data_IF_906687072570
#
_entry.id   IF_906687072570
#
_cell.length_a   1.000
_cell.length_b   1.000
_cell.length_c   1.000
_cell.angle_alpha   90.00
_cell.angle_beta   90.00
_cell.angle_gamma   90.00
#
_symmetry.space_group_name_H-M   'P 1'
#
loop_
_entity.id
_entity.type
_entity.pdbx_description
1 polymer ?
#
# COMPACT_ATOMS: atom_id res chain seq x y z
N UNK A 1 -26.81 12.56 27.90
CA UNK A 1 -26.63 13.87 27.21
C UNK A 1 -25.87 15.36 28.14
N UNK A 2 -24.23 15.34 27.19
CA UNK A 2 -23.79 16.32 28.06
C UNK A 2 -23.34 17.35 26.98
N UNK A 3 -23.87 18.54 26.88
CA UNK A 3 -22.79 19.04 25.89
C UNK A 3 -24.16 20.12 25.07
N UNK A 4 -24.48 21.27 25.41
CA UNK A 4 -25.14 22.41 25.11
C UNK A 4 -25.21 22.71 23.56
N UNK A 5 -26.23 22.51 23.17
CA UNK A 5 -26.93 23.08 20.87
C UNK A 5 -26.92 21.43 20.77
N UNK A 6 -28.09 20.93 20.44
CA UNK A 6 -28.36 19.94 19.72
C UNK A 6 -27.56 18.08 19.62
N UNK A 7 -27.39 17.70 20.91
CA UNK A 7 -27.25 16.42 20.88
C UNK A 7 -27.78 15.79 20.70
N UNK A 8 -27.77 14.95 19.82
CA UNK A 8 -28.88 13.38 19.54
C UNK A 8 -28.09 12.13 19.43
N UNK A 9 -28.47 11.68 20.14
CA UNK A 9 -28.41 10.03 20.62
C UNK A 9 -29.79 9.36 20.12
N UNK A 10 -29.67 9.32 19.16
CA UNK A 10 -31.34 8.57 18.99
C UNK A 10 -31.32 7.33 18.93
N UNK A 11 -30.06 6.39 18.91
CA UNK A 11 -30.46 4.86 19.07
C UNK A 11 -30.10 4.53 20.68
N UNK A 12 -30.51 3.11 20.89
CA UNK A 12 -30.38 2.21 21.87
C UNK A 12 -28.98 2.19 22.77
N UNK A 13 -28.40 2.57 23.56
CA UNK A 13 -27.10 2.96 24.47
C UNK A 13 -26.03 3.70 23.56
N UNK A 14 -27.09 4.58 22.60
CA UNK A 14 -26.25 5.66 22.52
C UNK A 14 -25.30 6.87 23.03
N UNK A 15 -24.18 7.32 22.93
CA UNK A 15 -23.63 8.12 23.93
C UNK A 15 -23.33 9.46 23.09
N UNK A 16 -23.84 10.61 22.90
CA UNK A 16 -23.84 11.88 22.45
C UNK A 16 -23.06 12.55 23.63
N UNK A 17 -22.10 13.36 23.23
CA UNK A 17 -21.47 14.19 23.71
C UNK A 17 -20.63 15.41 22.62
N UNK A 18 -20.81 16.83 23.29
CA UNK A 18 -20.84 17.99 22.16
C UNK A 18 -21.24 18.26 21.70
N UNK A 19 -21.42 19.53 20.88
CA UNK A 19 -22.36 20.22 20.06
C UNK A 19 -22.53 19.79 18.71
N UNK A 20 -23.64 19.44 18.51
CA UNK A 20 -24.26 18.88 17.42
C UNK A 20 -24.15 17.54 17.08
N UNK A 21 -23.02 16.80 18.16
CA UNK A 21 -22.40 15.28 17.82
C UNK A 21 -23.57 14.62 17.75
N UNK A 22 -23.86 13.16 17.14
CA UNK A 22 -24.81 12.58 16.18
C UNK A 22 -24.31 11.05 16.63
N UNK A 23 -25.13 10.36 17.83
CA UNK A 23 -25.15 8.66 17.78
C UNK A 23 -26.22 8.17 17.38
N UNK A 24 -26.55 7.94 16.15
CA UNK A 24 -27.55 7.73 15.38
C UNK A 24 -27.64 5.59 15.17
N UNK A 25 -26.41 5.46 15.51
CA UNK A 25 -26.30 3.72 15.07
C UNK A 25 -26.87 3.39 16.85
N UNK A 26 -27.01 1.91 17.06
CA UNK A 26 -27.20 1.06 18.14
C UNK A 26 -26.19 0.83 18.59
N UNK A 27 -26.06 0.86 20.49
CA UNK A 27 -24.14 1.26 20.78
C UNK A 27 -23.47 2.05 19.93
N UNK A 28 -23.86 3.09 19.43
CA UNK A 28 -22.65 4.03 18.62
C UNK A 28 -22.68 5.24 19.98
N UNK A 29 -20.93 5.63 20.05
CA UNK A 29 -20.33 6.24 20.25
C UNK A 29 -19.84 7.73 19.51
N UNK A 30 -20.38 8.71 19.71
CA UNK A 30 -19.78 10.24 19.58
C UNK A 30 -19.47 11.38 20.51
N UNK A 31 -18.23 11.59 20.21
CA UNK A 31 -17.69 12.15 21.79
C UNK A 31 -16.84 13.58 20.76
N UNK A 32 -17.49 14.62 20.94
CA UNK A 32 -16.67 15.82 20.34
C UNK A 32 -18.21 16.79 19.79
N UNK A 33 -17.41 17.37 18.85
CA UNK A 33 -18.59 18.31 18.10
C UNK A 33 -17.50 19.52 17.48
N UNK A 34 -17.86 19.71 16.43
CA UNK A 34 -18.30 21.66 16.07
C UNK A 34 -18.44 22.04 14.37
N UNK A 35 -19.83 22.39 14.61
CA UNK A 35 -20.72 23.21 13.65
C UNK A 35 -19.68 24.75 13.26
N UNK A 36 -17.87 24.66 12.89
CA UNK A 36 -18.00 25.92 12.76
C UNK A 36 -17.81 26.66 11.40
N UNK A 37 -19.65 27.28 11.11
CA UNK A 37 -19.85 27.60 10.80
C UNK A 37 -20.41 27.08 9.66
N UNK A 38 -21.58 27.48 8.32
CA UNK A 38 -22.23 26.41 7.67
C UNK A 38 -22.09 25.19 7.40
N UNK A 39 -20.93 25.13 6.63
CA UNK A 39 -20.31 24.21 6.38
C UNK A 39 -19.56 23.20 7.47
N UNK A 40 -19.08 23.82 8.41
CA UNK A 40 -18.45 22.72 9.46
C UNK A 40 -19.73 21.14 9.95
N UNK A 41 -19.05 20.05 9.63
CA UNK A 41 -19.39 19.09 10.43
C UNK A 41 -19.19 18.36 11.97
N UNK A 42 -20.42 17.91 12.07
CA UNK A 42 -20.80 17.38 13.48
C UNK A 42 -20.21 16.03 13.49
N UNK A 43 -19.68 16.00 14.50
CA UNK A 43 -19.46 14.38 14.96
C UNK A 43 -20.21 13.15 14.84
N UNK A 44 -20.16 12.47 14.36
CA UNK A 44 -21.09 12.03 13.27
C UNK A 44 -20.84 9.88 13.96
N UNK A 45 -21.93 9.60 14.34
CA UNK A 45 -21.66 8.06 14.67
C UNK A 45 -22.97 7.28 14.15
N UNK A 46 -22.95 6.95 12.96
CA UNK A 46 -24.69 6.60 12.53
C UNK A 46 -24.81 4.91 12.20
N UNK A 47 -23.55 4.41 12.11
CA UNK A 47 -23.19 2.94 12.00
C UNK A 47 -23.88 2.10 13.29
N UNK A 48 -24.18 1.03 13.64
CA UNK A 48 -24.50 0.27 14.43
C UNK A 48 -22.78 -0.25 15.44
N UNK A 49 -22.84 0.21 16.46
CA UNK A 49 -21.85 -0.50 16.97
C UNK A 49 -20.10 0.55 17.13
N UNK A 50 -20.87 1.90 16.34
CA UNK A 50 -19.31 2.41 15.94
C UNK A 50 -18.66 3.57 16.95
N UNK A 51 -17.68 4.03 16.69
CA UNK A 51 -17.66 5.10 17.81
C UNK A 51 -16.72 5.62 17.47
N UNK A 52 -17.23 7.33 17.22
CA UNK A 52 -16.51 8.59 16.83
C UNK A 52 -16.32 9.51 17.49
N UNK A 53 -14.60 9.80 17.65
CA UNK A 53 -14.15 10.76 18.72
C UNK A 53 -13.55 12.24 18.11
N UNK A 54 -13.59 12.29 18.55
CA UNK A 54 -12.66 14.03 17.92
C UNK A 54 -14.05 14.76 17.04
N UNK A 55 -13.43 16.39 17.29
CA UNK A 55 -14.07 17.22 16.16
C UNK A 55 -14.62 16.87 14.51
N UNK A 56 -15.72 16.85 14.40
CA UNK A 56 -16.16 16.45 12.99
C UNK A 56 -15.41 14.69 12.53
N UNK A 57 -15.16 14.10 13.54
CA UNK A 57 -15.23 12.65 13.38
C UNK A 57 -16.41 11.89 12.76
N UNK A 58 -15.83 11.26 11.43
CA UNK A 58 -17.10 10.31 10.85
C UNK A 58 -17.23 9.07 11.35
N UNK A 59 -18.17 8.00 11.65
CA UNK A 59 -18.00 6.61 11.65
C UNK A 59 -19.47 6.11 11.18
N UNK A 60 -19.74 5.78 10.08
CA UNK A 60 -20.55 5.33 9.16
C UNK A 60 -20.76 3.78 9.09
N UNK A 61 -19.74 3.01 9.17
CA UNK A 61 -19.76 2.02 9.00
C UNK A 61 -20.10 1.05 10.19
N UNK A 62 -20.94 -0.08 10.10
CA UNK A 62 -21.09 -1.22 11.44
C UNK A 62 -19.75 -1.29 11.52
N UNK A 63 -19.04 -1.38 13.30
CA UNK A 63 -18.64 -1.42 13.64
C UNK A 63 -17.09 -0.88 13.48
N UNK A 64 -17.31 0.18 12.69
CA UNK A 64 -16.39 1.48 12.23
C UNK A 64 -15.82 2.35 13.37
N UNK A 65 -14.75 2.55 13.93
CA UNK A 65 -14.26 3.54 14.50
C UNK A 65 -13.29 4.56 13.92
N UNK A 66 -13.63 5.82 14.14
CA UNK A 66 -13.00 7.23 13.99
C UNK A 66 -12.50 8.09 14.93
N UNK A 67 -11.29 8.06 15.44
CA UNK A 67 -10.64 8.73 16.51
C UNK A 67 -9.56 9.71 15.82
N UNK A 68 -9.93 11.02 16.23
CA UNK A 68 -9.01 12.23 15.62
C UNK A 68 -10.32 13.37 14.80
N UNK A 69 -9.55 14.45 14.72
CA UNK A 69 -10.39 15.72 14.31
C UNK A 69 -10.58 15.27 12.64
N UNK A 70 -11.80 15.60 12.20
CA UNK A 70 -11.80 14.95 10.74
C UNK A 70 -11.40 13.47 10.26
N UNK A 71 -11.69 12.85 11.45
CA UNK A 71 -11.29 11.25 10.90
C UNK A 71 -12.22 10.73 10.27
N UNK A 72 -12.13 9.89 9.43
CA UNK A 72 -13.56 9.25 8.64
C UNK A 72 -12.97 7.72 8.59
N UNK A 73 -14.62 7.07 9.01
CA UNK A 73 -14.56 5.25 8.84
C UNK A 73 -15.54 4.76 8.08
N UNK A 74 -15.99 5.15 7.01
CA UNK A 74 -17.37 4.74 6.43
C UNK A 74 -17.67 4.00 6.45
N UNK A 75 -17.00 2.57 6.32
CA UNK A 75 -16.90 0.99 5.52
C UNK A 75 -17.04 -0.28 6.77
N UNK A 76 -17.49 -0.99 6.77
CA UNK A 76 -18.12 -2.23 7.92
C UNK A 76 -16.47 -2.59 8.55
N UNK A 77 -16.47 -2.18 9.78
CA UNK A 77 -15.40 -2.40 10.62
C UNK A 77 -14.07 -1.68 9.93
N UNK A 78 -14.09 -0.69 9.47
CA UNK A 78 -13.12 0.31 9.21
C UNK A 78 -12.38 1.23 10.10
N UNK A 79 -11.62 1.06 10.47
CA UNK A 79 -10.87 1.93 11.72
C UNK A 79 -9.86 2.70 10.87
N UNK A 80 -10.17 4.36 11.33
CA UNK A 80 -9.63 5.26 11.49
C UNK A 80 -9.10 5.97 12.65
N UNK A 81 -7.76 6.35 12.66
CA UNK A 81 -6.95 7.04 13.66
C UNK A 81 -6.27 7.70 13.14
N UNK A 82 -5.96 9.09 13.66
CA UNK A 82 -5.45 10.54 13.20
C UNK A 82 -6.27 11.02 13.11
N UNK A 83 -5.31 12.48 12.85
CA UNK A 83 -5.98 13.80 11.75
C UNK A 83 -5.69 13.43 10.60
N UNK A 84 -7.42 13.94 9.82
CA UNK A 84 -8.13 13.24 8.82
C UNK A 84 -7.88 12.05 8.62
N UNK A 85 -7.69 11.08 9.09
CA UNK A 85 -7.36 9.68 8.89
C UNK A 85 -8.77 9.08 8.26
N UNK A 86 -8.42 8.28 6.94
CA UNK A 86 -9.66 7.48 6.33
C UNK A 86 -9.48 6.94 5.89
N UNK A 87 -10.39 5.72 6.43
CA UNK A 87 -10.65 4.35 6.46
C UNK A 87 -12.10 4.08 5.38
N UNK A 88 -11.72 3.65 4.16
CA UNK A 88 -12.92 3.61 3.77
C UNK A 88 -13.45 2.05 2.82
N UNK A 89 -12.38 1.62 3.21
CA UNK A 89 -12.60 -0.27 2.50
C UNK A 89 -13.45 -1.19 4.07
N UNK A 90 -13.78 -2.26 3.28
CA UNK A 90 -14.23 -3.11 4.40
C UNK A 90 -13.23 -3.88 5.15
N UNK A 91 -13.58 -3.03 6.52
CA UNK A 91 -11.99 -3.78 7.25
C UNK A 91 -10.74 -3.43 7.51
N UNK A 92 -10.99 -2.41 6.37
CA UNK A 92 -9.55 -1.28 6.47
C UNK A 92 -9.32 -0.59 7.78
N UNK A 93 -7.78 0.03 7.50
CA UNK A 93 -7.23 0.14 9.33
C UNK A 93 -6.44 1.73 8.29
N UNK A 94 -6.80 2.96 9.06
CA UNK A 94 -5.67 3.89 8.28
C UNK A 94 -5.44 3.98 9.83
N UNK A 95 -4.01 4.84 10.39
CA UNK A 95 -3.45 4.65 11.42
C UNK A 95 -2.38 6.10 11.31
N UNK A 96 -2.61 7.20 11.25
CA UNK A 96 -1.48 8.31 11.31
C UNK A 96 -2.33 10.06 10.61
N UNK A 97 -1.33 11.19 10.93
CA UNK A 97 -1.77 12.24 10.10
C UNK A 97 -2.60 11.76 8.54
N UNK A 98 -3.42 12.18 7.85
CA UNK A 98 -4.12 11.85 6.89
C UNK A 98 -3.63 10.64 6.13
N UNK A 99 -3.76 9.78 6.81
CA UNK A 99 -3.54 7.85 6.16
C UNK A 99 -4.91 8.01 5.58
N UNK A 100 -4.59 6.81 4.77
CA UNK A 100 -5.94 6.82 3.78
C UNK A 100 -5.53 4.93 3.30
N UNK A 101 -7.22 4.45 3.63
CA UNK A 101 -7.01 3.24 3.62
C UNK A 101 -8.14 3.07 2.74
N UNK A 102 -8.06 3.15 1.34
CA UNK A 102 -9.55 3.27 0.23
C UNK A 102 -10.30 1.79 0.16
N UNK A 103 -9.54 1.07 0.37
CA UNK A 103 -10.03 -0.98 -0.83
C UNK A 103 -9.88 -1.78 0.44
N UNK A 104 -10.60 -2.64 0.61
CA UNK A 104 -10.83 -3.76 0.86
C UNK A 104 -9.88 -4.61 1.58
N UNK A 105 -9.37 -4.40 3.02
CA UNK A 105 -8.85 -5.28 4.04
C UNK A 105 -7.10 -4.06 3.52
N UNK A 106 -7.44 -2.83 3.25
CA UNK A 106 -6.20 -2.11 2.98
C UNK A 106 -5.36 -1.48 4.06
N UNK A 107 -4.61 -1.64 5.05
CA UNK A 107 -4.14 -1.01 5.69
C UNK A 107 -2.99 -0.10 5.74
N UNK A 108 -3.13 0.83 6.28
CA UNK A 108 -2.18 2.56 5.84
C UNK A 108 -1.64 2.56 7.22
N UNK A 109 -0.73 2.77 7.43
CA UNK A 109 0.13 3.04 9.10
C UNK A 109 1.39 3.77 8.89
N UNK A 110 1.07 4.87 8.76
CA UNK A 110 1.88 6.23 8.89
C UNK A 110 1.33 7.70 8.41
N UNK A 111 1.99 8.98 8.81
CA UNK A 111 1.46 9.85 8.14
C UNK A 111 1.40 10.30 6.70
N UNK A 112 0.38 10.68 5.79
CA UNK A 112 0.27 10.58 4.55
C UNK A 112 0.55 9.18 4.08
N UNK A 113 0.28 8.09 4.56
CA UNK A 113 -0.03 6.93 4.32
C UNK A 113 -1.14 6.52 3.40
N UNK A 114 -0.85 5.26 1.94
CA UNK A 114 -1.61 5.28 1.09
C UNK A 114 -1.74 3.70 0.95
N UNK A 115 -2.70 3.10 0.97
CA UNK A 115 -3.18 1.68 1.02
C UNK A 115 -4.61 1.76 -0.06
N UNK A 116 -4.11 1.53 -1.37
CA UNK A 116 -5.38 1.87 -2.14
C UNK A 116 -5.54 0.39 -3.12
N UNK A 117 -4.43 -0.48 -3.12
CA UNK A 117 -4.46 -2.07 -3.32
C UNK A 117 -5.53 -2.64 -2.56
N UNK A 118 -6.43 -3.55 -2.93
CA UNK A 118 -7.52 -4.50 -1.91
C UNK A 118 -6.12 -5.39 -1.35
N UNK A 119 -6.63 -5.64 -0.08
CA UNK A 119 -5.25 -6.06 0.90
C UNK A 119 -3.95 -6.01 0.79
N UNK A 120 -3.90 -4.31 0.51
CA UNK A 120 -2.73 -3.82 0.36
C UNK A 120 -2.22 -3.13 1.74
N UNK A 121 -0.93 -3.27 2.22
CA UNK A 121 -0.21 -2.58 3.53
C UNK A 121 0.66 -1.59 3.21
N UNK A 122 0.13 -0.24 3.52
CA UNK A 122 1.01 0.89 3.48
C UNK A 122 1.96 1.02 4.72
N UNK A 123 2.84 0.77 4.84
CA UNK A 123 3.71 0.66 6.42
C UNK A 123 4.69 2.11 6.15
N UNK A 124 5.02 3.18 7.29
CA UNK A 124 6.17 4.57 6.82
C UNK A 124 5.04 5.55 6.29
N UNK A 125 5.41 6.86 7.22
CA UNK A 125 5.18 8.27 6.38
C UNK A 125 5.54 8.42 4.52
N UNK A 126 4.58 8.76 4.44
CA UNK A 126 4.31 9.06 2.58
C UNK A 126 4.57 7.86 1.81
N UNK A 127 3.74 6.39 2.80
CA UNK A 127 4.23 5.15 1.89
C UNK A 127 2.82 5.00 0.82
N UNK A 128 3.15 4.40 -0.27
CA UNK A 128 2.15 4.33 -0.96
C UNK A 128 1.88 2.52 -1.29
N UNK A 129 0.82 1.47 -1.38
CA UNK A 129 0.89 0.76 -1.54
C UNK A 129 -0.81 0.80 -2.56
N UNK A 130 -0.60 1.00 -4.08
CA UNK A 130 -1.57 0.89 -4.98
C UNK A 130 -2.22 -0.37 -5.76
N UNK A 131 -1.31 -1.66 -5.87
CA UNK A 131 -1.63 -2.78 -6.00
C UNK A 131 -2.04 -3.64 -5.30
N UNK A 132 -3.06 -4.91 -5.71
CA UNK A 132 -3.59 -5.55 -5.34
C UNK A 132 -2.81 -6.55 -4.29
N UNK A 133 -3.29 -6.74 -3.02
CA UNK A 133 -1.81 -7.66 -2.52
C UNK A 133 -0.66 -7.01 -2.10
N UNK A 134 -0.39 -6.11 -2.45
CA UNK A 134 1.22 -5.38 -1.99
C UNK A 134 1.25 -4.76 -0.50
N UNK A 135 2.62 -5.01 -0.77
CA UNK A 135 3.50 -4.32 0.69
C UNK A 135 3.91 -3.42 0.60
N UNK A 136 4.17 -2.02 0.70
CA UNK A 136 4.75 -1.00 0.93
C UNK A 136 5.27 -0.62 1.84
N UNK A 137 6.54 -0.62 2.56
CA UNK A 137 8.01 -0.12 3.54
C UNK A 137 8.30 0.81 3.44
N UNK A 138 8.13 2.02 4.67
CA UNK A 138 9.41 3.11 4.39
C UNK A 138 8.55 3.97 4.00
N UNK A 139 9.64 5.04 3.63
CA UNK A 139 9.18 6.47 2.86
C UNK A 139 9.28 6.50 2.02
N UNK A 140 8.01 7.48 1.01
CA UNK A 140 7.94 8.11 -0.66
C UNK A 140 9.51 8.60 -0.08
N UNK A 141 10.52 8.01 -1.10
CA UNK A 141 11.63 9.21 -1.44
C UNK A 141 11.29 10.76 -1.76
N UNK A 142 11.29 11.84 -0.62
CA UNK A 142 11.02 12.83 -0.86
C UNK A 142 12.13 13.18 -2.10
N UNK A 143 11.83 13.64 -3.36
CA UNK A 143 12.54 13.64 -4.45
C UNK A 143 13.87 14.54 -3.81
N UNK A 144 15.35 13.73 -4.05
CA UNK A 144 16.40 14.23 -3.48
C UNK A 144 16.58 15.23 -4.53
N UNK A 145 16.42 16.90 -4.22
CA UNK A 145 16.50 17.37 -5.32
C UNK A 145 17.86 17.57 -6.05
N UNK A 146 17.65 17.65 -7.31
CA UNK A 146 18.38 17.25 -8.43
C UNK A 146 19.65 16.72 -7.95
N UNK A 147 19.60 15.14 -7.98
CA UNK A 147 21.18 15.31 -8.46
C UNK A 147 22.03 15.76 -9.46
N UNK A 148 22.60 16.71 -9.47
CA UNK A 148 23.21 17.12 -10.53
C UNK A 148 24.00 16.11 -10.44
N UNK A 149 24.10 15.02 -11.74
CA UNK A 149 24.87 14.75 -12.71
C UNK A 149 25.66 15.05 -12.15
N UNK A 150 26.99 14.58 -11.63
CA UNK A 150 28.62 15.34 -11.60
C UNK A 150 28.27 15.39 -13.41
N UNK A 151 28.45 16.87 -14.04
CA UNK A 151 28.51 16.90 -15.31
C UNK A 151 29.82 16.33 -15.69
N UNK A 152 29.91 15.16 -16.49
CA UNK A 152 31.58 14.68 -17.05
C UNK A 152 32.22 15.74 -18.03
N UNK A 153 32.21 17.07 -17.03
CA UNK A 153 33.28 18.22 -17.50
C UNK A 153 34.32 18.04 -16.60
N UNK A 154 35.41 18.34 -18.12
CA UNK A 154 37.01 18.58 -17.96
C UNK A 154 37.72 17.39 -17.59
N UNK A 155 37.89 16.14 -18.24
CA UNK A 155 39.43 15.91 -18.62
C UNK A 155 40.62 16.83 -19.41
N UNK A 156 40.42 17.93 -18.67
CA UNK A 156 41.88 18.48 -19.51
C UNK A 156 42.53 19.22 -18.07
N UNK A 157 44.12 19.04 -17.67
CA UNK A 157 44.65 19.13 -17.60
C UNK A 157 45.53 17.78 -16.08
N UNK A 158 46.27 17.23 -16.69
CA UNK A 158 47.50 16.61 -15.65
C UNK A 158 48.54 16.95 -16.72
N UNK A 159 49.48 18.36 -16.49
CA UNK A 159 50.69 18.42 -17.56
C UNK A 159 51.50 17.87 -16.85
N UNK A 160 52.56 17.13 -17.33
CA UNK A 160 53.61 16.59 -18.05
C UNK A 160 54.05 15.32 -16.65
N UNK A 161 53.94 14.04 -17.23
CA UNK A 161 54.49 13.10 -16.57
C UNK A 161 55.41 12.61 -18.02
N UNK A 162 56.35 12.71 -18.79
CA UNK A 162 57.11 12.09 -19.90
C UNK A 162 56.93 10.85 -20.52
N UNK A 163 56.41 10.50 -21.48
CA UNK A 163 56.14 8.89 -22.16
C UNK A 163 57.27 8.76 -22.49
N UNK A 164 58.12 7.61 -22.22
CA UNK A 164 59.22 7.13 -22.96
C UNK A 164 58.52 6.77 -24.19
N UNK A 165 59.63 7.10 -25.67
CA UNK A 165 59.17 6.52 -26.71
C UNK A 165 59.82 5.03 -26.73
N UNK A 166 58.85 4.07 -26.59
CA UNK A 166 59.31 2.62 -27.34
C UNK A 166 58.89 2.70 -28.63
N UNK A 167 60.29 2.48 -29.16
CA UNK A 167 60.76 2.03 -31.00
C UNK A 167 60.74 1.04 -31.39
N UNK A 168 59.83 0.34 -31.57
CA UNK A 168 59.98 -1.20 -32.04
C UNK A 168 60.32 -1.21 -33.55
N UNK A 169 61.14 -2.54 -33.83
CA UNK A 169 62.05 -2.16 -35.43
C UNK A 169 61.09 -3.11 -36.29
N UNK A 170 61.09 -2.84 -37.47
CA UNK A 170 60.21 -4.10 -38.49
C UNK A 170 61.06 -4.89 -38.88
N UNK A 171 60.50 -6.19 -38.96
CA UNK A 171 61.29 -7.59 -39.03
C UNK A 171 59.83 -8.06 -40.00
N UNK A 172 59.82 -7.98 -41.57
CA UNK A 172 60.00 -8.71 -42.23
C UNK A 172 59.14 -10.28 -42.68
N UNK A 173 58.34 -9.97 -43.70
CA UNK A 173 57.32 -11.16 -43.74
C UNK A 173 57.74 -12.04 -44.07
N UNK A 174 56.62 -13.69 -43.98
CA UNK A 174 56.44 -14.80 -44.61
C UNK A 174 55.55 -14.97 -45.23
N UNK A 175 54.98 -15.86 -45.98
CA UNK A 175 54.73 -16.37 -47.19
C UNK A 175 53.25 -16.94 -46.56
N UNK A 176 52.14 -17.17 -47.07
CA UNK A 176 51.02 -18.29 -47.57
C UNK A 176 51.32 -19.76 -47.72
N UNK A 177 50.85 -20.35 -47.10
CA UNK A 177 50.68 -21.98 -47.38
C UNK A 177 49.00 -22.46 -47.06
N UNK A 178 47.80 -23.09 -47.81
CA UNK A 178 46.98 -23.54 -46.88
C UNK A 178 46.67 -25.00 -47.38
N UNK A 179 46.55 -25.83 -46.61
CA UNK A 179 45.79 -27.35 -46.96
C UNK A 179 45.45 -27.89 -45.67
N UNK A 180 44.61 -29.08 -44.86
CA UNK A 180 43.51 -29.65 -45.68
C UNK A 180 42.44 -30.24 -44.76
N UNK A 181 41.06 -30.33 -44.78
CA UNK A 181 40.34 -31.10 -44.41
C UNK A 181 39.97 -32.70 -43.56
N UNK A 182 39.32 -32.64 -42.45
CA UNK A 182 38.77 -33.33 -42.22
C UNK A 182 37.09 -33.17 -41.33
N UNK A 183 36.14 -33.36 -41.58
CA UNK A 183 35.15 -33.62 -40.78
C UNK A 183 34.52 -34.91 -40.92
N UNK A 184 34.46 -35.47 -39.71
CA UNK A 184 32.98 -36.66 -39.09
C UNK A 184 32.82 -36.55 -37.51
N UNK A 185 31.52 -36.68 -36.99
CA UNK A 185 30.89 -37.07 -37.32
C UNK A 185 29.25 -37.10 -37.02
N UNK A 186 28.42 -37.70 -38.01
CA UNK A 186 27.18 -38.17 -37.59
C UNK A 186 26.46 -37.80 -36.57
N UNK A 187 25.36 -36.99 -36.29
CA UNK A 187 23.87 -37.06 -36.08
C UNK A 187 22.88 -38.23 -36.80
N UNK A 188 22.51 -39.59 -35.78
CA UNK A 188 21.29 -40.10 -36.55
C UNK A 188 20.43 -40.47 -35.42
N UNK A 189 19.23 -39.23 -35.55
CA UNK A 189 18.11 -40.72 -35.64
C UNK A 189 17.39 -41.06 -34.26
N UNK A 190 16.44 -40.32 -33.65
CA UNK A 190 14.90 -40.79 -33.82
C UNK A 190 14.45 -42.21 -33.11
N UNK A 191 13.50 -42.25 -32.20
CA UNK A 191 12.41 -41.95 -32.33
C UNK A 191 11.60 -43.14 -30.86
N UNK A 192 10.61 -43.63 -30.39
CA UNK A 192 9.37 -42.73 -30.17
C UNK A 192 8.85 -43.06 -29.06
N UNK A 193 7.21 -42.54 -29.03
CA UNK A 193 5.74 -42.77 -28.30
C UNK A 193 5.96 -43.47 -26.79
N UNK A 194 5.32 -42.80 -26.37
CA UNK A 194 3.60 -43.03 -25.98
C UNK A 194 2.88 -43.78 -24.87
N UNK A 195 2.51 -43.38 -23.80
CA UNK A 195 1.39 -44.13 -23.19
C UNK A 195 0.91 -43.13 -21.82
N UNK A 196 -0.43 -42.83 -21.80
CA UNK A 196 -1.19 -42.66 -20.53
C UNK A 196 -1.93 -43.97 -20.45
N UNK A 197 -3.16 -43.64 -18.95
CA UNK A 197 -3.71 -43.24 -18.14
C UNK A 197 -4.05 -43.51 -16.96
N UNK A 198 -4.21 -42.27 -16.39
CA UNK A 198 -5.58 -42.36 -15.22
C UNK A 198 -5.73 -42.97 -13.97
N UNK A 199 -6.66 -42.69 -12.91
CA UNK A 199 -7.06 -41.84 -11.77
C UNK A 199 -7.37 -42.42 -10.42
N UNK A 200 -7.67 -41.72 -9.46
CA UNK A 200 -8.40 -41.80 -8.41
C UNK A 200 -7.67 -41.34 -7.15
N UNK A 201 -8.30 -40.60 -6.28
CA UNK A 201 -8.43 -39.98 -4.79
C UNK A 201 -9.02 -39.03 -4.66
N UNK A 202 -10.25 -39.39 -4.80
CA UNK A 202 -11.73 -38.06 -3.81
C UNK A 202 -12.02 -39.26 -2.77
N UNK A 203 -11.94 -38.54 -1.62
CA UNK A 203 -12.10 -38.80 -0.31
C UNK A 203 -12.92 -37.91 0.06
N UNK A 204 -14.69 -37.96 -0.01
CA UNK A 204 -15.76 -36.95 0.76
C UNK A 204 -15.77 -37.01 2.46
N UNK A 205 -15.44 -36.12 2.90
CA UNK A 205 -15.73 -36.60 4.11
C UNK A 205 -17.25 -35.79 4.23
N UNK A 206 -18.38 -36.72 4.75
CA UNK A 206 -19.78 -36.82 5.78
C UNK A 206 -19.36 -36.19 6.56
N UNK A 207 -19.93 -34.86 7.05
CA UNK A 207 -20.56 -34.83 7.95
C UNK A 207 -21.80 -34.92 8.55
N UNK A 208 -22.19 -35.32 9.24
CA UNK A 208 -24.08 -36.49 9.93
C UNK A 208 -24.48 -34.77 10.68
N UNK A 209 -25.30 -34.79 10.28
CA UNK A 209 -26.64 -34.28 11.14
C UNK A 209 -27.11 -35.25 12.18
N UNK A 210 -26.92 -34.97 13.29
CA UNK A 210 -27.84 -36.02 14.21
C UNK A 210 -28.71 -34.45 15.11
N UNK A 211 -30.15 -35.23 15.46
CA UNK A 211 -30.99 -34.63 15.54
C UNK A 211 -30.86 -34.62 17.32
#
# INVERSE_FOLDING_TARGET
>A
MVGAASTDAAATNGIAIGNAATAAGGDAIAIGGNRDGADGQATTATGPSTTAVGGQAIANGPGASAIGWRAEATAERAQALGHLATAQGVRSLAVGENADAQSDNATAIGNEAIANGIDAIALGDTSVATGPSTTAIGVKPSQPGRAQRPSAGNRRQQPNARRPLVIWPPHRAYVLLPWARTPTRRATTQQPSAMRPSPTGSTRLRWGIRR
#
